data_IF_450107252655
#
_entry.id   IF_450107252655
#
_cell.length_a   1.000
_cell.length_b   1.000
_cell.length_c   1.000
_cell.angle_alpha   90.00
_cell.angle_beta   90.00
_cell.angle_gamma   90.00
#
_symmetry.space_group_name_H-M   'P 1'
#
loop_
_entity.id
_entity.type
_entity.pdbx_description
1 polymer ?
#
# COMPACT_ATOMS: atom_id res chain seq x y z
N UNK A 1 -45.46 23.51 3.44
CA UNK A 1 -44.63 22.44 2.96
C UNK A 1 -44.19 22.33 1.72
N UNK A 2 -44.80 23.34 0.98
CA UNK A 2 -44.76 23.35 -0.55
C UNK A 2 -43.83 24.34 -1.15
N UNK A 3 -43.08 25.30 -0.11
CA UNK A 3 -42.44 26.31 -0.62
C UNK A 3 -40.87 26.29 -0.56
N UNK A 4 -40.36 25.21 0.24
CA UNK A 4 -38.92 24.83 0.43
C UNK A 4 -38.04 24.26 -1.10
N UNK A 5 -38.90 23.55 -1.26
CA UNK A 5 -38.53 22.25 -2.79
C UNK A 5 -38.29 23.25 -4.18
N UNK A 6 -39.20 24.35 -4.13
CA UNK A 6 -39.45 25.59 -5.61
C UNK A 6 -38.11 26.37 -5.27
N UNK A 7 -37.91 26.69 -3.93
CA UNK A 7 -36.57 27.82 -3.62
C UNK A 7 -35.00 26.72 -3.76
N UNK A 8 -35.04 25.85 -3.32
CA UNK A 8 -33.55 25.15 -3.85
C UNK A 8 -33.72 24.76 -5.67
N UNK A 9 -34.73 24.15 -6.15
CA UNK A 9 -34.73 24.20 -7.48
C UNK A 9 -34.53 25.34 -8.25
N UNK A 10 -35.00 26.41 -8.03
CA UNK A 10 -34.90 27.76 -8.75
C UNK A 10 -33.40 27.87 -8.53
N UNK A 11 -32.42 27.87 -7.80
CA UNK A 11 -30.98 28.33 -7.12
C UNK A 11 -30.13 27.36 -7.82
N UNK A 12 -30.59 26.27 -8.10
CA UNK A 12 -30.03 25.20 -8.69
C UNK A 12 -29.85 25.26 -10.11
N UNK A 13 -30.98 25.63 -10.77
CA UNK A 13 -31.01 26.41 -12.21
C UNK A 13 -30.34 27.12 -12.51
N UNK A 14 -30.47 28.34 -11.66
CA UNK A 14 -29.25 29.75 -11.63
C UNK A 14 -28.21 29.37 -11.63
N UNK A 15 -27.65 28.54 -10.96
CA UNK A 15 -25.97 28.32 -10.16
C UNK A 15 -25.23 27.77 -11.83
N UNK A 16 -26.90 26.05 -12.53
CA UNK A 16 -26.44 25.95 -13.61
C UNK A 16 -25.74 26.68 -14.64
N UNK A 17 -26.75 27.61 -14.96
CA UNK A 17 -26.72 28.42 -16.32
C UNK A 17 -25.83 29.55 -16.15
N UNK A 18 -25.56 30.10 -14.51
CA UNK A 18 -24.31 31.00 -13.95
C UNK A 18 -25.40 32.35 -14.14
N UNK A 19 -26.75 32.35 -13.71
CA UNK A 19 -27.50 33.49 -13.33
C UNK A 19 -27.36 33.93 -12.43
N UNK A 20 -27.66 35.16 -11.25
CA UNK A 20 -27.60 35.14 -10.11
C UNK A 20 -29.09 36.38 -10.06
N UNK A 21 -29.53 35.90 -8.61
CA UNK A 21 -30.72 36.20 -8.17
C UNK A 21 -30.55 37.73 -7.91
N UNK A 22 -30.89 38.54 -8.08
CA UNK A 22 -30.55 40.15 -7.75
C UNK A 22 -31.74 40.37 -6.53
N UNK A 23 -33.02 39.83 -6.91
CA UNK A 23 -34.29 40.41 -5.93
C UNK A 23 -35.15 39.53 -6.19
N UNK A 24 -36.02 38.84 -5.08
CA UNK A 24 -36.90 37.76 -5.26
C UNK A 24 -38.32 38.48 -3.73
N UNK A 25 -38.81 38.43 -4.74
CA UNK A 25 -40.60 38.71 -3.81
C UNK A 25 -41.18 38.14 -4.03
N UNK A 26 -42.51 38.18 -3.42
CA UNK A 26 -43.89 37.05 -3.44
C UNK A 26 -44.12 37.01 -4.74
N UNK A 27 -43.96 38.07 -5.97
CA UNK A 27 -44.57 37.69 -6.83
C UNK A 27 -43.43 37.93 -8.29
N UNK A 28 -42.32 38.37 -7.93
CA UNK A 28 -41.61 38.26 -9.23
C UNK A 28 -40.28 37.94 -8.93
N UNK A 29 -39.62 37.29 -9.75
CA UNK A 29 -37.85 37.28 -9.63
C UNK A 29 -36.98 37.20 -10.29
N UNK A 30 -36.08 38.74 -10.34
CA UNK A 30 -35.12 39.05 -10.73
C UNK A 30 -33.84 38.50 -10.98
N UNK A 31 -33.77 38.48 -11.92
CA UNK A 31 -32.23 37.54 -12.22
C UNK A 31 -31.28 38.46 -13.30
N UNK A 32 -29.80 38.39 -13.31
CA UNK A 32 -28.79 39.63 -13.68
C UNK A 32 -27.75 37.88 -14.32
N UNK A 33 -27.46 38.46 -15.40
CA UNK A 33 -26.44 37.70 -16.06
C UNK A 33 -26.18 38.55 -17.56
N UNK A 34 -24.85 37.97 -18.14
CA UNK A 34 -24.09 38.95 -18.99
C UNK A 34 -24.67 38.01 -20.63
N UNK A 35 -25.63 37.12 -20.66
CA UNK A 35 -26.75 37.10 -22.01
C UNK A 35 -28.19 36.63 -21.41
N UNK A 36 -28.74 37.22 -22.60
CA UNK A 36 -30.54 36.49 -22.22
C UNK A 36 -30.79 35.09 -21.93
N UNK A 37 -31.70 34.58 -21.04
CA UNK A 37 -31.86 33.50 -21.07
C UNK A 37 -32.93 32.92 -21.93
N UNK A 38 -32.54 31.76 -22.53
CA UNK A 38 -33.31 30.97 -23.54
C UNK A 38 -34.87 31.34 -23.15
N UNK A 39 -35.95 31.09 -24.03
CA UNK A 39 -37.48 30.73 -23.85
C UNK A 39 -37.87 29.88 -23.27
N UNK A 40 -37.01 28.70 -23.38
CA UNK A 40 -37.23 27.28 -22.47
C UNK A 40 -36.42 27.31 -21.12
N UNK A 41 -36.08 28.08 -20.38
CA UNK A 41 -35.11 28.33 -19.54
C UNK A 41 -35.93 29.42 -19.00
N UNK A 42 -36.60 30.60 -18.99
CA UNK A 42 -37.64 31.06 -18.71
C UNK A 42 -38.80 30.91 -18.19
N UNK A 43 -39.82 29.92 -19.01
CA UNK A 43 -40.24 28.82 -18.92
C UNK A 43 -40.49 28.54 -17.76
N UNK A 44 -39.33 27.24 -17.56
CA UNK A 44 -38.75 26.24 -16.59
C UNK A 44 -38.75 27.24 -15.31
N UNK A 45 -38.17 28.39 -15.08
CA UNK A 45 -37.98 29.32 -13.87
C UNK A 45 -38.97 29.70 -13.71
N UNK A 46 -40.23 30.34 -14.19
CA UNK A 46 -41.54 30.74 -14.59
C UNK A 46 -42.08 29.70 -13.61
N UNK A 47 -42.66 28.56 -14.02
CA UNK A 47 -43.11 27.28 -13.75
C UNK A 47 -42.38 26.52 -11.82
N UNK A 48 -40.58 26.81 -11.94
CA UNK A 48 -40.47 26.24 -10.99
C UNK A 48 -40.26 27.29 -9.51
N UNK A 49 -40.81 28.75 -9.84
CA UNK A 49 -40.73 29.51 -8.75
C UNK A 49 -42.11 30.19 -8.57
N UNK A 50 -43.09 29.59 -9.52
CA UNK A 50 -44.73 30.48 -9.30
C UNK A 50 -44.41 32.19 -9.64
N UNK A 51 -43.28 32.87 -9.95
CA UNK A 51 -43.36 33.98 -10.20
C UNK A 51 -42.99 34.34 -12.04
N UNK A 52 -43.08 35.74 -11.76
CA UNK A 52 -42.87 36.48 -12.99
C UNK A 52 -41.32 36.77 -12.71
N UNK A 53 -40.45 36.27 -13.60
CA UNK A 53 -39.20 36.18 -14.31
C UNK A 53 -38.84 37.59 -14.77
N UNK A 54 -37.85 38.16 -14.27
CA UNK A 54 -37.29 39.47 -15.30
C UNK A 54 -35.64 39.29 -15.24
N UNK A 55 -35.23 39.43 -16.11
CA UNK A 55 -33.98 39.55 -16.65
C UNK A 55 -33.70 40.68 -16.88
N UNK A 56 -32.19 41.04 -15.81
CA UNK A 56 -31.37 42.39 -15.83
C UNK A 56 -29.91 41.95 -16.52
N UNK A 57 -29.31 42.54 -17.69
CA UNK A 57 -28.73 42.60 -18.53
C UNK A 57 -26.94 43.15 -17.77
N UNK A 58 -26.36 42.33 -17.18
CA UNK A 58 -25.03 42.57 -16.37
C UNK A 58 -24.26 42.66 -16.75
N UNK A 59 -22.87 43.10 -16.92
CA UNK A 59 -21.69 43.06 -17.64
C UNK A 59 -20.95 42.45 -16.33
N UNK A 60 -19.91 41.60 -16.64
CA UNK A 60 -19.17 40.54 -15.78
C UNK A 60 -18.06 41.16 -14.88
N UNK A 61 -18.03 42.39 -15.04
CA UNK A 61 -17.60 43.34 -14.18
C UNK A 61 -18.77 44.02 -12.81
N UNK A 62 -19.77 43.65 -13.19
CA UNK A 62 -20.74 44.30 -12.57
C UNK A 62 -21.35 43.41 -11.57
N UNK A 63 -21.13 41.78 -12.20
CA UNK A 63 -21.37 40.85 -11.15
C UNK A 63 -20.35 40.58 -10.09
N UNK A 64 -18.82 41.57 -10.35
CA UNK A 64 -17.94 41.41 -9.67
C UNK A 64 -17.58 42.70 -8.98
N UNK A 65 -18.22 43.30 -8.99
CA UNK A 65 -18.33 44.85 -8.18
C UNK A 65 -19.16 45.06 -7.49
N UNK A 66 -20.68 44.39 -7.13
CA UNK A 66 -21.80 43.99 -5.89
C UNK A 66 -21.04 43.07 -5.23
N UNK A 67 -19.41 42.57 -5.12
CA UNK A 67 -19.23 41.63 -4.32
C UNK A 67 -19.17 42.69 -2.58
N UNK A 68 -20.82 42.51 -2.12
CA UNK A 68 -21.35 43.12 -0.57
C UNK A 68 -19.73 41.53 -0.08
N UNK A 69 -19.37 42.50 0.80
CA UNK A 69 -18.70 41.66 1.85
C UNK A 69 -19.70 40.52 2.19
N UNK A 70 -19.27 39.06 2.25
CA UNK A 70 -19.41 38.14 2.63
C UNK A 70 -20.13 38.34 4.33
N UNK A 71 -20.44 39.05 4.81
CA UNK A 71 -20.99 39.08 6.43
C UNK A 71 -21.31 37.70 6.09
N UNK A 72 -20.56 36.89 7.00
CA UNK A 72 -20.61 35.33 7.63
C UNK A 72 -22.03 34.86 7.46
N UNK A 73 -22.68 34.93 6.51
CA UNK A 73 -24.46 33.54 6.78
C UNK A 73 -23.50 32.65 6.99
N UNK A 74 -23.75 32.20 7.69
CA UNK A 74 -23.19 30.94 8.82
C UNK A 74 -24.66 29.76 8.20
N UNK A 75 -24.70 29.35 6.85
CA UNK A 75 -25.34 29.54 5.90
C UNK A 75 -25.02 28.27 4.96
N UNK A 76 -23.97 27.44 5.13
CA UNK A 76 -23.23 26.17 5.03
C UNK A 76 -24.88 25.73 5.46
N UNK A 77 -25.06 24.88 4.63
CA UNK A 77 -26.26 23.66 5.30
C UNK A 77 -25.58 23.62 6.15
N UNK A 78 -26.40 23.43 7.24
CA UNK A 78 -25.86 23.10 8.82
C UNK A 78 -25.87 21.52 8.72
N UNK A 79 -24.53 20.97 8.57
CA UNK A 79 -24.48 19.92 8.59
C UNK A 79 -24.88 19.05 9.85
N UNK A 80 -25.69 17.96 9.65
CA UNK A 80 -26.66 17.61 10.56
C UNK A 80 -25.54 17.18 11.81
N UNK A 81 -26.18 17.38 12.66
CA UNK A 81 -24.92 17.52 14.24
C UNK A 81 -24.33 16.30 14.23
N UNK A 82 -25.07 15.57 13.70
CA UNK A 82 -24.77 14.08 13.81
C UNK A 82 -23.34 12.94 13.21
N UNK A 83 -23.69 14.43 11.46
CA UNK A 83 -22.79 14.09 10.61
C UNK A 83 -21.46 14.88 10.80
N UNK A 84 -21.39 16.06 11.38
CA UNK A 84 -20.44 16.84 11.93
C UNK A 84 -19.66 15.99 12.74
N UNK A 85 -20.51 15.51 13.64
CA UNK A 85 -19.45 14.05 15.30
C UNK A 85 -19.20 12.82 14.39
N UNK A 86 -19.60 12.74 13.44
CA UNK A 86 -19.00 11.40 12.56
C UNK A 86 -17.84 11.85 11.92
N UNK A 87 -18.11 12.95 11.19
CA UNK A 87 -16.63 13.73 10.79
C UNK A 87 -15.43 13.59 11.47
N UNK A 88 -15.44 14.48 12.70
CA UNK A 88 -14.88 14.39 13.70
C UNK A 88 -14.33 13.50 14.10
N UNK A 89 -15.26 12.53 14.47
CA UNK A 89 -15.16 11.10 15.04
C UNK A 89 -14.10 10.30 14.14
N UNK A 90 -14.48 10.63 12.38
CA UNK A 90 -13.21 9.64 11.67
C UNK A 90 -11.83 10.75 11.32
N UNK A 91 -12.26 12.13 11.73
CA UNK A 91 -10.71 12.65 11.97
C UNK A 91 -9.77 12.39 13.38
N UNK A 92 -10.64 12.35 14.09
CA UNK A 92 -9.77 11.98 14.99
C UNK A 92 -9.16 10.54 15.14
N UNK A 93 -9.78 9.61 15.12
CA UNK A 93 -9.73 8.32 14.70
C UNK A 93 -8.66 8.14 13.58
N UNK A 94 -8.51 8.65 12.39
CA UNK A 94 -7.53 8.41 11.40
C UNK A 94 -5.88 9.21 12.13
N UNK A 95 -6.08 10.48 12.61
CA UNK A 95 -4.87 11.49 12.65
C UNK A 95 -4.35 10.04 14.30
N UNK A 96 -5.08 9.54 14.95
CA UNK A 96 -4.92 9.00 16.11
C UNK A 96 -4.21 7.49 15.28
N UNK A 97 -4.77 6.55 14.42
CA UNK A 97 -4.06 6.00 13.90
C UNK A 97 -2.62 6.00 13.05
N UNK A 98 -2.91 7.41 12.50
CA UNK A 98 -1.18 7.81 11.77
C UNK A 98 -0.50 7.92 13.47
N UNK A 99 -0.83 9.00 14.10
CA UNK A 99 0.25 9.12 15.07
C UNK A 99 0.99 7.79 15.45
N UNK A 100 0.04 6.60 15.59
CA UNK A 100 0.31 5.15 16.19
C UNK A 100 1.19 4.75 15.20
N UNK A 101 1.69 5.18 14.15
CA UNK A 101 2.52 4.75 12.46
C UNK A 101 1.26 3.78 12.14
N UNK A 102 0.39 3.21 12.19
CA UNK A 102 -0.27 2.47 11.80
C UNK A 102 -0.54 2.28 10.30
N UNK A 103 -0.10 0.97 9.58
CA UNK A 103 -0.12 0.64 8.40
C UNK A 103 -1.57 0.11 7.87
N UNK A 104 -1.96 -0.33 8.36
CA UNK A 104 -3.84 -0.60 8.67
C UNK A 104 -4.49 -0.04 9.58
N UNK A 105 -5.60 0.32 9.11
CA UNK A 105 -7.06 0.53 10.01
C UNK A 105 -8.22 -0.31 9.95
N UNK A 106 -8.22 -1.16 10.60
CA UNK A 106 -9.48 -2.35 10.23
C UNK A 106 -10.53 -2.14 11.62
N UNK A 107 -11.87 -1.78 10.96
CA UNK A 107 -13.23 -1.30 10.89
C UNK A 107 -14.24 -2.88 11.26
N UNK A 108 -13.95 -3.42 12.62
CA UNK A 108 -15.10 -4.62 12.18
C UNK A 108 -16.25 -4.42 12.74
N UNK A 109 -17.23 -4.73 12.51
CA UNK A 109 -18.89 -4.70 12.94
C UNK A 109 -18.90 -5.59 14.15
N UNK A 110 -19.18 -5.69 14.97
CA UNK A 110 -20.08 -6.82 16.44
C UNK A 110 -21.17 -6.71 17.00
N UNK A 111 -21.49 -7.25 17.38
CA UNK A 111 -22.24 -7.45 18.46
C UNK A 111 -22.75 -5.88 18.87
N UNK A 112 -23.25 -5.09 19.30
CA UNK A 112 -23.20 -3.61 19.61
C UNK A 112 -22.36 -2.53 19.38
N UNK A 113 -21.46 -2.77 18.49
CA UNK A 113 -20.77 -2.24 17.97
C UNK A 113 -19.36 -2.03 16.53
N UNK A 114 -18.39 -1.21 16.65
CA UNK A 114 -17.47 -1.58 15.83
C UNK A 114 -16.12 -1.65 16.93
N UNK A 115 -15.71 -2.47 16.79
CA UNK A 115 -14.12 -2.82 16.88
C UNK A 115 -13.15 -2.61 15.65
N UNK A 116 -12.35 -1.42 16.60
CA UNK A 116 -10.72 -0.90 15.61
C UNK A 116 -9.96 -1.64 16.01
N UNK A 117 -9.36 -1.87 14.90
CA UNK A 117 -7.96 -2.65 15.29
C UNK A 117 -6.81 -2.08 14.14
N UNK A 118 -5.56 -1.20 14.87
CA UNK A 118 -4.29 -1.25 13.86
C UNK A 118 -3.75 -1.95 13.86
N UNK A 119 -2.87 -1.87 12.73
CA UNK A 119 -1.84 -2.96 12.23
C UNK A 119 -0.47 -2.18 12.42
N UNK A 120 0.09 -2.00 13.50
CA UNK A 120 1.43 -1.54 13.59
C UNK A 120 2.70 -2.58 13.77
N UNK A 121 3.64 -1.99 13.13
CA UNK A 121 5.05 -3.08 12.86
C UNK A 121 4.51 -4.14 12.17
N UNK A 122 3.37 -4.25 11.62
CA UNK A 122 2.87 -5.82 11.17
C UNK A 122 1.80 -6.61 12.05
N UNK A 123 1.95 -6.08 13.18
CA UNK A 123 0.91 -6.63 14.58
C UNK A 123 -0.30 -6.01 14.36
N UNK A 124 -1.39 -6.71 15.19
CA UNK A 124 -2.81 -6.25 14.87
C UNK A 124 -2.95 -6.11 16.19
N UNK A 125 -3.51 -4.32 16.81
CA UNK A 125 -3.56 -4.04 17.69
C UNK A 125 -5.09 -3.83 18.24
N UNK A 126 -5.89 -3.95 19.41
CA UNK A 126 -7.29 -3.39 19.55
C UNK A 126 -6.99 -1.76 19.95
N UNK A 127 -7.56 -1.19 19.22
CA UNK A 127 -7.77 0.22 19.96
C UNK A 127 -9.27 0.14 20.52
N UNK A 128 -8.78 0.76 21.67
CA UNK A 128 -10.02 1.54 22.47
C UNK A 128 -10.57 2.58 22.11
N UNK A 129 -11.41 3.07 20.95
CA UNK A 129 -11.95 4.14 20.09
C UNK A 129 -13.35 4.45 20.59
N UNK A 130 -13.63 5.32 21.71
CA UNK A 130 -15.31 5.79 22.47
C UNK A 130 -15.52 6.64 20.70
N UNK A 131 -16.33 6.27 20.18
CA UNK A 131 -16.93 7.28 18.87
C UNK A 131 -18.05 7.83 19.95
N UNK A 132 -18.02 9.20 19.10
CA UNK A 132 -18.72 10.60 19.91
C UNK A 132 -20.07 10.64 18.78
N UNK A 133 -20.08 9.47 17.95
CA UNK A 133 -21.24 9.10 16.54
C UNK A 133 -21.69 7.87 16.69
N UNK A 134 -22.75 7.61 16.23
CA UNK A 134 -22.96 6.13 15.86
C UNK A 134 -22.05 5.41 15.14
N UNK A 135 -21.39 3.98 15.86
CA UNK A 135 -20.95 3.67 15.09
C UNK A 135 -20.84 2.78 13.58
N UNK A 136 -21.92 2.62 12.97
CA UNK A 136 -22.67 2.32 12.02
C UNK A 136 -22.97 3.75 10.74
N UNK A 137 -22.76 4.80 11.24
CA UNK A 137 -22.51 6.11 9.88
C UNK A 137 -20.66 5.77 9.94
N UNK A 138 -19.65 5.27 10.17
CA UNK A 138 -18.75 5.68 9.87
C UNK A 138 -18.19 4.96 8.81
N UNK A 139 -18.57 3.61 8.45
CA UNK A 139 -18.05 2.69 6.75
C UNK A 139 -19.01 3.52 5.81
N UNK A 140 -20.16 3.63 6.03
CA UNK A 140 -21.05 5.08 5.23
C UNK A 140 -20.00 6.23 4.59
N UNK A 141 -19.69 6.74 5.42
CA UNK A 141 -19.33 7.90 5.71
C UNK A 141 -17.82 7.64 4.51
N UNK A 142 -16.72 6.48 5.10
CA UNK A 142 -15.48 6.33 4.61
C UNK A 142 -16.05 6.04 2.98
N UNK A 143 -17.18 5.43 2.69
CA UNK A 143 -17.47 4.99 1.15
C UNK A 143 -18.00 6.27 0.27
N UNK A 144 -19.03 7.54 1.02
CA UNK A 144 -18.67 8.30 0.41
C UNK A 144 -17.07 9.25 -0.20
N UNK A 145 -16.66 9.08 1.17
CA UNK A 145 -15.14 9.78 0.91
C UNK A 145 -14.84 9.00 -0.41
N UNK A 146 -14.67 7.81 -0.69
CA UNK A 146 -13.93 7.25 -1.84
C UNK A 146 -14.71 6.91 -3.07
N UNK A 147 -16.11 7.68 -3.08
CA UNK A 147 -17.06 7.55 -4.32
C UNK A 147 -17.27 6.14 -4.23
N UNK A 148 -17.51 5.70 -2.83
CA UNK A 148 -18.31 3.73 -3.24
C UNK A 148 -19.32 4.04 -2.87
N UNK A 149 -20.44 3.05 -3.60
CA UNK A 149 -22.22 2.94 -3.79
C UNK A 149 -22.07 2.39 -1.95
N UNK A 150 -23.35 3.23 -1.47
CA UNK A 150 -23.43 3.19 0.10
C UNK A 150 -24.39 1.96 -0.08
N UNK A 151 -25.94 2.43 -0.63
CA UNK A 151 -26.44 1.26 -0.91
C UNK A 151 -26.00 0.09 -0.86
N UNK A 152 -25.14 -0.77 -1.75
CA UNK A 152 -25.06 -1.73 -1.67
C UNK A 152 -24.00 -2.41 -1.08
N UNK A 153 -24.46 -3.26 -0.18
CA UNK A 153 -23.57 -4.12 0.88
C UNK A 153 -23.28 -5.31 0.82
N UNK A 154 -23.86 -5.79 -0.25
CA UNK A 154 -23.81 -7.40 -0.37
C UNK A 154 -22.52 -8.07 -1.08
N UNK A 155 -21.41 -6.93 -2.06
CA UNK A 155 -20.83 -7.06 -2.48
C UNK A 155 -19.57 -6.69 -2.04
N UNK A 156 -18.38 -6.70 -2.48
CA UNK A 156 -17.34 -6.21 -1.73
C UNK A 156 -16.62 -4.98 -3.10
N UNK A 157 -15.87 -4.21 -2.26
CA UNK A 157 -16.36 -2.50 -3.31
C UNK A 157 -14.28 -2.07 -2.42
N UNK A 158 -13.62 -1.74 -3.63
CA UNK A 158 -11.94 -0.94 -3.24
C UNK A 158 -12.52 0.51 -3.92
N UNK A 159 -11.71 1.34 -3.47
CA UNK A 159 -11.22 2.45 -3.62
C UNK A 159 -10.37 2.91 -2.96
N UNK A 160 -10.57 4.45 -3.08
CA UNK A 160 -9.16 5.19 -2.75
C UNK A 160 -9.91 6.64 -2.10
N UNK A 161 -9.20 7.06 -1.23
CA UNK A 161 -9.58 8.44 -0.67
C UNK A 161 -8.03 9.13 -0.25
N UNK A 162 -8.77 10.28 -0.68
CA UNK A 162 -6.92 11.86 0.24
C UNK A 162 -7.99 12.02 1.10
N UNK A 163 -7.12 12.25 2.10
CA UNK A 163 -7.89 13.49 2.75
C UNK A 163 -6.65 14.20 3.44
N UNK A 164 -7.04 15.37 3.87
CA UNK A 164 -5.68 16.60 4.53
C UNK A 164 -5.84 16.35 6.09
N UNK A 165 -5.32 15.86 6.93
CA UNK A 165 -5.08 15.74 8.25
C UNK A 165 -3.87 16.93 9.11
N UNK A 166 -4.28 18.05 9.66
CA UNK A 166 -2.79 18.50 9.62
C UNK A 166 -2.02 19.38 8.72
N UNK A 167 -2.68 19.66 7.60
CA UNK A 167 -2.16 20.63 6.38
C UNK A 167 -1.33 19.76 5.69
N UNK A 168 -1.13 18.09 6.06
CA UNK A 168 -0.52 17.00 4.99
C UNK A 168 -1.67 16.32 4.50
N UNK A 169 -1.26 15.95 2.88
CA UNK A 169 -2.29 15.60 2.41
C UNK A 169 -2.08 13.88 2.82
N UNK A 170 -2.91 12.73 2.92
CA UNK A 170 -2.88 11.15 3.43
C UNK A 170 -3.68 10.79 2.58
N UNK A 171 -3.21 9.90 1.49
CA UNK A 171 -3.52 8.78 0.65
C UNK A 171 -3.61 7.57 1.17
N UNK A 172 -5.27 7.40 1.21
CA UNK A 172 -5.89 6.14 1.68
C UNK A 172 -6.79 5.12 0.81
N UNK A 173 -5.95 3.73 0.67
CA UNK A 173 -7.08 2.89 -0.06
C UNK A 173 -8.06 2.21 0.60
N UNK A 174 -8.86 1.76 0.75
CA UNK A 174 -10.24 1.02 1.34
C UNK A 174 -10.59 0.18 0.55
N UNK A 175 -11.05 -0.94 1.08
CA UNK A 175 -11.58 -1.92 1.07
C UNK A 175 -12.64 -2.18 1.94
N UNK A 176 -13.37 -2.64 1.32
CA UNK A 176 -15.06 -3.01 2.10
C UNK A 176 -15.29 -4.32 1.84
N UNK A 177 -15.92 -5.43 2.78
CA UNK A 177 -16.45 -6.91 2.13
C UNK A 177 -17.29 -7.11 3.59
N UNK A 178 -18.59 -7.76 2.95
CA UNK A 178 -20.04 -8.25 3.42
C UNK A 178 -19.48 -9.02 4.64
N UNK A 179 -19.90 -9.08 5.98
CA UNK A 179 -19.75 -10.13 6.97
C UNK A 179 -21.15 -10.51 7.35
N UNK A 180 -21.17 -11.21 8.43
CA UNK A 180 -22.25 -11.41 9.36
C UNK A 180 -23.13 -10.40 9.91
N UNK A 181 -22.56 -9.86 10.78
CA UNK A 181 -22.51 -8.22 11.08
C UNK A 181 -22.84 -7.15 10.73
N UNK A 182 -22.41 -6.98 9.76
CA UNK A 182 -22.14 -5.53 8.65
C UNK A 182 -21.46 -5.46 7.34
N UNK A 183 -21.18 -4.70 7.41
CA UNK A 183 -19.93 -4.38 6.21
C UNK A 183 -18.67 -4.15 7.40
N UNK A 184 -17.11 -4.86 6.79
CA UNK A 184 -16.25 -4.43 7.21
C UNK A 184 -15.78 -3.56 6.66
N UNK A 185 -14.54 -2.48 7.04
CA UNK A 185 -13.95 -2.21 6.49
C UNK A 185 -12.49 -1.94 7.00
N UNK A 186 -11.22 -2.28 5.85
CA UNK A 186 -9.93 -1.90 6.20
C UNK A 186 -9.15 -0.88 5.21
N UNK A 187 -8.61 0.58 5.81
CA UNK A 187 -8.02 1.25 5.41
C UNK A 187 -6.54 1.45 5.25
N UNK A 188 -5.73 0.67 4.62
CA UNK A 188 -4.35 0.90 4.42
C UNK A 188 -3.88 2.45 4.04
N UNK A 189 -2.86 2.79 4.86
CA UNK A 189 -2.06 3.86 4.91
C UNK A 189 -1.18 3.79 3.55
N UNK A 190 -1.11 4.63 2.22
CA UNK A 190 -0.18 4.49 1.45
C UNK A 190 1.06 5.73 1.60
N UNK A 191 2.22 4.94 2.00
CA UNK A 191 3.24 5.82 2.43
C UNK A 191 4.27 6.35 1.55
N UNK A 192 3.20 8.07 0.90
CA UNK A 192 4.36 8.76 -0.29
C UNK A 192 5.71 8.98 0.33
N UNK A 193 6.26 8.03 0.27
CA UNK A 193 8.04 8.04 0.09
C UNK A 193 8.29 8.40 -1.05
N UNK A 194 8.83 9.75 -1.06
CA UNK A 194 9.04 10.51 -2.37
C UNK A 194 10.73 10.21 -2.53
N UNK A 195 10.81 9.08 -1.50
CA UNK A 195 12.51 8.62 -2.31
C UNK A 195 12.69 7.37 -1.71
N UNK A 196 13.09 6.21 -2.54
CA UNK A 196 13.01 5.27 -2.50
C UNK A 196 14.60 4.77 -1.36
N UNK A 197 14.02 3.73 -0.35
CA UNK A 197 15.13 3.24 0.37
C UNK A 197 16.77 3.08 -0.42
N UNK A 198 17.63 3.65 0.20
CA UNK A 198 19.06 3.04 -0.53
C UNK A 198 19.25 1.37 0.22
N UNK A 199 20.26 1.07 -1.16
CA UNK A 199 20.56 -0.23 -0.28
C UNK A 199 21.50 -0.51 0.51
N UNK A 200 21.71 0.16 1.07
CA UNK A 200 22.58 0.44 2.41
C UNK A 200 21.96 0.56 4.15
N UNK A 201 20.72 1.07 3.71
CA UNK A 201 19.51 1.18 4.10
C UNK A 201 18.93 0.01 4.58
N UNK A 202 18.76 -1.39 3.74
CA UNK A 202 18.02 -2.11 3.56
C UNK A 202 18.47 -3.11 5.15
N UNK A 203 19.67 -2.91 5.93
CA UNK A 203 19.72 -3.75 6.87
C UNK A 203 20.57 -5.16 6.56
N UNK A 204 20.94 -5.15 5.18
CA UNK A 204 22.08 -6.19 4.92
C UNK A 204 23.38 -5.76 6.11
N UNK A 205 24.02 -7.38 6.00
CA UNK A 205 25.55 -7.39 6.48
C UNK A 205 26.39 -6.84 5.39
N UNK A 206 27.64 -6.53 5.77
CA UNK A 206 28.15 -5.61 4.82
C UNK A 206 28.89 -6.43 3.37
N UNK A 207 29.07 -7.77 3.77
CA UNK A 207 29.36 -9.05 3.26
C UNK A 207 28.44 -9.21 1.84
N UNK A 208 27.02 -9.69 2.70
CA UNK A 208 26.02 -9.75 1.70
C UNK A 208 25.24 -8.38 0.83
N UNK A 209 25.51 -7.20 1.44
CA UNK A 209 25.45 -5.77 0.65
C UNK A 209 26.23 -6.19 -0.87
N UNK A 210 27.56 -6.37 -0.62
CA UNK A 210 28.66 -5.75 -1.54
C UNK A 210 28.35 -7.35 -2.53
N UNK A 211 28.39 -8.68 -1.83
CA UNK A 211 27.69 -9.43 -3.38
C UNK A 211 26.19 -9.71 -3.35
N UNK A 212 25.33 -9.18 -3.23
CA UNK A 212 23.92 -8.04 -3.48
C UNK A 212 24.38 -7.07 -5.20
N UNK A 213 25.56 -5.80 -4.62
CA UNK A 213 25.38 -5.38 -5.66
C UNK A 213 26.57 -5.92 -6.83
N UNK A 214 27.30 -7.16 -6.03
CA UNK A 214 28.00 -7.78 -7.91
C UNK A 214 26.88 -8.41 -8.54
N UNK A 215 25.88 -9.03 -7.77
CA UNK A 215 24.90 -9.82 -8.55
C UNK A 215 24.41 -8.94 -9.33
N UNK A 216 23.95 -7.67 -8.72
CA UNK A 216 22.67 -6.61 -9.66
C UNK A 216 23.63 -5.87 -11.04
N UNK A 217 25.00 -6.07 -10.59
CA UNK A 217 26.24 -5.28 -11.66
C UNK A 217 26.25 -6.41 -12.95
N UNK A 218 25.23 -7.65 -13.25
CA UNK A 218 24.90 -8.46 -13.48
C UNK A 218 24.70 -8.15 -15.03
N UNK A 219 25.07 -8.45 -16.61
CA UNK A 219 24.58 -7.99 -17.52
C UNK A 219 23.22 -8.68 -17.56
N UNK A 220 22.83 -9.81 -17.07
CA UNK A 220 21.91 -10.59 -17.36
C UNK A 220 21.61 -11.44 -16.40
N UNK A 221 20.58 -12.36 -15.74
CA UNK A 221 19.90 -13.36 -15.25
C UNK A 221 18.83 -12.62 -14.59
N UNK A 222 17.91 -13.44 -13.57
CA UNK A 222 17.04 -13.92 -12.58
C UNK A 222 17.26 -13.48 -11.12
N UNK A 223 16.93 -12.13 -10.59
CA UNK A 223 16.89 -12.27 -9.32
C UNK A 223 15.41 -12.23 -8.36
N UNK A 224 15.56 -13.00 -7.51
CA UNK A 224 13.94 -13.43 -6.75
C UNK A 224 13.96 -13.04 -5.95
N UNK A 225 12.92 -12.05 -5.11
CA UNK A 225 12.82 -11.90 -3.89
C UNK A 225 11.56 -12.37 -3.59
N UNK A 226 11.29 -13.03 -2.06
CA UNK A 226 10.54 -14.12 -1.60
C UNK A 226 10.16 -13.84 -0.37
N UNK A 227 8.82 -14.47 -0.21
CA UNK A 227 8.43 -14.06 1.09
C UNK A 227 6.90 -13.55 1.57
N UNK A 228 6.33 -13.99 2.66
CA UNK A 228 4.73 -13.68 2.15
C UNK A 228 4.65 -12.02 1.79
N UNK A 229 2.98 -11.84 2.21
CA UNK A 229 3.21 -10.57 2.25
C UNK A 229 3.36 -9.68 3.34
N UNK A 230 3.69 -8.02 3.35
CA UNK A 230 4.57 -7.57 3.90
C UNK A 230 5.61 -7.81 4.40
N UNK A 231 6.45 -8.70 3.98
CA UNK A 231 7.47 -9.25 4.05
C UNK A 231 8.95 -7.69 4.08
N UNK A 232 8.17 -6.95 2.45
CA UNK A 232 9.38 -5.79 2.45
C UNK A 232 9.99 -5.81 0.88
N UNK A 233 9.09 -7.05 0.47
CA UNK A 233 9.71 -7.48 -1.35
C UNK A 233 10.01 -6.24 -2.11
N UNK A 234 9.22 -5.43 -2.22
CA UNK A 234 8.49 -4.16 -3.44
C UNK A 234 9.79 -3.39 -2.59
N UNK A 235 10.23 -3.38 -1.34
CA UNK A 235 11.22 -1.82 -0.46
C UNK A 235 12.55 -2.61 -0.86
N UNK A 236 12.64 -3.94 -0.76
CA UNK A 236 14.23 -4.26 -1.70
C UNK A 236 14.21 -4.58 -3.21
N UNK A 237 13.15 -4.69 -3.85
CA UNK A 237 12.87 -4.23 -5.28
C UNK A 237 13.30 -2.98 -5.69
N UNK A 238 12.18 -2.13 -5.31
CA UNK A 238 12.82 -0.55 -5.53
C UNK A 238 14.18 0.14 -5.26
N UNK A 239 14.49 -0.38 -3.89
CA UNK A 239 15.93 0.10 -4.16
C UNK A 239 17.15 -0.39 -4.90
N UNK A 240 16.90 -1.78 -5.22
CA UNK A 240 18.22 -2.32 -6.11
C UNK A 240 17.10 -2.06 -7.65
N UNK A 241 16.39 -1.62 -8.48
CA UNK A 241 15.83 -0.49 -9.08
C UNK A 241 16.67 0.47 -9.12
N UNK A 242 16.56 1.93 -8.01
CA UNK A 242 16.86 2.89 -7.40
C UNK A 242 18.59 2.56 -7.54
N UNK A 243 19.41 1.60 -6.86
CA UNK A 243 20.75 0.84 -7.62
C UNK A 243 21.17 1.46 -8.72
N UNK A 244 20.17 0.68 -9.62
CA UNK A 244 20.46 0.58 -11.30
C UNK A 244 20.26 1.75 -12.20
N UNK A 245 19.34 2.91 -11.26
CA UNK A 245 18.98 3.43 -11.87
C UNK A 245 20.13 4.53 -12.72
N UNK A 246 20.47 4.28 -13.52
CA UNK A 246 21.77 5.33 -14.61
C UNK A 246 21.30 5.81 -15.52
N UNK A 247 21.41 7.05 -16.27
CA UNK A 247 21.10 7.30 -17.48
C UNK A 247 21.35 6.47 -18.60
N UNK A 248 22.37 5.23 -18.72
CA UNK A 248 22.57 4.74 -19.78
C UNK A 248 21.88 3.29 -19.43
N UNK A 249 21.01 3.47 -18.45
CA UNK A 249 20.49 1.72 -18.24
C UNK A 249 18.46 2.11 -18.62
N UNK A 250 18.11 1.15 -19.56
CA UNK A 250 16.73 1.32 -19.64
C UNK A 250 16.05 0.22 -18.81
N UNK A 251 15.40 0.98 -17.75
CA UNK A 251 14.99 0.64 -16.54
C UNK A 251 13.06 0.37 -16.59
N UNK A 252 12.76 -0.95 -16.73
CA UNK A 252 11.26 -0.90 -17.11
C UNK A 252 10.66 -1.94 -16.15
N UNK A 253 9.26 -1.63 -15.39
CA UNK A 253 8.44 -2.26 -14.80
C UNK A 253 7.20 -2.88 -15.05
N UNK A 254 6.26 -3.52 -14.73
CA UNK A 254 5.41 -4.24 -14.70
C UNK A 254 4.69 -4.34 -13.48
N UNK A 255 3.75 -3.63 -12.80
CA UNK A 255 3.24 -4.23 -11.79
C UNK A 255 1.88 -3.97 -11.07
N UNK A 256 1.08 -4.39 -10.05
CA UNK A 256 -0.36 -4.11 -9.77
C UNK A 256 -0.33 -4.24 -8.60
N UNK A 257 -0.50 -2.98 -8.20
CA UNK A 257 -0.78 -1.34 -8.38
C UNK A 257 0.94 -1.58 -8.16
N UNK A 258 1.50 -0.24 -8.79
CA UNK A 258 2.83 0.76 -8.59
C UNK A 258 2.36 1.25 -7.37
N UNK A 259 3.35 0.74 -6.39
CA UNK A 259 3.30 1.30 -5.49
C UNK A 259 3.28 2.62 -5.13
N UNK A 260 5.05 3.38 -5.44
CA UNK A 260 5.18 4.45 -5.42
C UNK A 260 5.92 4.88 -6.65
N UNK A 261 5.75 5.61 -7.13
CA UNK A 261 6.63 6.62 -8.57
C UNK A 261 8.11 6.33 -8.59
N UNK A 262 8.70 5.91 -9.49
CA UNK A 262 10.58 5.68 -8.91
C UNK A 262 10.61 6.70 -10.26
N UNK A 263 11.44 7.89 -10.37
CA UNK A 263 11.64 8.66 -11.11
C UNK A 263 13.17 8.10 -12.04
N UNK A 264 12.84 8.44 -13.40
CA UNK A 264 13.83 7.79 -14.10
C UNK A 264 13.67 6.30 -14.71
N UNK A 265 12.48 5.49 -14.02
CA UNK A 265 11.90 3.94 -14.28
C UNK A 265 11.02 4.12 -14.92
N UNK A 266 10.64 3.70 -16.13
CA UNK A 266 9.18 3.33 -16.82
C UNK A 266 8.68 2.42 -15.92
N UNK A 267 7.61 2.82 -15.35
CA UNK A 267 6.25 2.05 -15.11
C UNK A 267 5.42 1.78 -15.23
N UNK A 268 4.72 0.34 -15.67
CA UNK A 268 3.21 -0.12 -16.57
C UNK A 268 2.63 -0.87 -15.41
N UNK A 269 1.70 0.11 -15.31
CA UNK A 269 0.93 -0.87 -14.11
C UNK A 269 -0.57 -1.60 -14.56
N UNK A 270 -0.80 -2.96 -14.02
CA UNK A 270 -1.65 -3.52 -14.57
C UNK A 270 -3.32 -2.66 -14.93
N UNK A 271 -4.13 -3.22 -16.29
CA UNK A 271 -5.02 -2.76 -16.20
C UNK A 271 -5.99 -4.04 -16.79
N UNK A 272 -6.61 -4.71 -16.02
CA UNK A 272 -7.23 -5.76 -16.56
C UNK A 272 -8.48 -5.13 -17.34
N UNK A 273 -9.26 -3.79 -16.89
CA UNK A 273 -10.63 -3.41 -18.04
C UNK A 273 -9.99 -2.95 -19.45
N UNK A 274 -9.03 -2.67 -19.41
CA UNK A 274 -8.09 -2.41 -20.62
C UNK A 274 -7.37 -3.13 -20.91
N UNK A 275 -7.58 -4.43 -20.82
CA UNK A 275 -6.52 -5.76 -21.07
C UNK A 275 -5.12 -5.58 -20.67
N UNK A 276 -4.31 -4.78 -20.15
CA UNK A 276 -3.41 -4.80 -19.87
C UNK A 276 -2.80 -6.02 -18.50
N UNK A 277 -2.63 -7.28 -18.69
CA UNK A 277 -2.24 -8.09 -17.94
C UNK A 277 -0.75 -8.32 -18.15
N UNK A 278 -0.39 -9.19 -17.14
CA UNK A 278 1.11 -9.16 -17.11
C UNK A 278 1.56 -9.54 -17.95
N UNK A 279 1.27 -10.61 -18.44
CA UNK A 279 1.94 -11.67 -20.07
C UNK A 279 1.92 -10.69 -21.35
N UNK A 280 0.90 -9.79 -21.63
CA UNK A 280 0.79 -8.90 -22.68
C UNK A 280 1.74 -7.61 -22.39
N UNK A 281 1.60 -7.03 -21.27
CA UNK A 281 2.47 -5.68 -21.15
C UNK A 281 3.85 -6.27 -21.27
N UNK A 282 4.64 -7.37 -20.37
CA UNK A 282 5.86 -8.07 -20.39
C UNK A 282 6.30 -8.75 -21.94
N UNK A 283 5.35 -9.14 -22.84
CA UNK A 283 5.75 -9.20 -24.45
C UNK A 283 6.15 -7.95 -24.88
N UNK A 284 5.16 -6.79 -24.69
CA UNK A 284 5.47 -5.51 -25.04
C UNK A 284 6.93 -4.96 -24.57
N UNK A 285 7.48 -4.99 -23.03
CA UNK A 285 8.60 -4.75 -22.48
C UNK A 285 9.84 -5.13 -23.06
N UNK A 286 9.82 -6.64 -23.48
CA UNK A 286 10.53 -7.09 -24.33
C UNK A 286 11.08 -6.37 -25.90
N UNK A 287 10.00 -5.50 -26.54
CA UNK A 287 10.21 -4.94 -27.39
C UNK A 287 10.29 -3.44 -27.37
N UNK A 288 10.97 -3.21 -26.21
CA UNK A 288 11.00 -1.60 -25.38
C UNK A 288 12.88 -1.42 -25.47
N UNK A 289 13.51 -2.51 -26.14
CA UNK A 289 14.97 -2.05 -25.74
C UNK A 289 15.61 -1.90 -24.01
N UNK A 290 14.91 -2.92 -23.02
CA UNK A 290 15.10 -2.63 -21.60
C UNK A 290 17.08 -3.42 -21.40
N UNK A 291 17.18 -2.94 -20.21
CA UNK A 291 18.38 -3.74 -19.74
C UNK A 291 18.21 -4.49 -18.52
N UNK A 292 16.73 -3.61 -17.87
CA UNK A 292 16.53 -4.17 -16.73
C UNK A 292 14.83 -4.47 -16.48
N UNK A 293 14.32 -5.41 -16.32
CA UNK A 293 13.12 -6.02 -16.28
C UNK A 293 12.67 -5.92 -14.44
N UNK A 294 11.33 -5.30 -14.58
CA UNK A 294 11.31 -5.46 -13.07
C UNK A 294 9.80 -6.27 -13.38
N UNK A 295 9.67 -7.23 -12.83
CA UNK A 295 8.26 -7.94 -12.51
C UNK A 295 7.44 -7.83 -11.62
N UNK A 296 6.53 -7.50 -10.79
CA UNK A 296 6.09 -7.19 -9.74
C UNK A 296 5.82 -8.34 -8.46
N UNK A 297 4.90 -9.09 -9.76
CA UNK A 297 5.03 -10.84 -9.03
C UNK A 297 5.34 -11.93 -10.33
N UNK A 298 5.54 -13.41 -9.89
CA UNK A 298 5.30 -14.52 -10.93
C UNK A 298 4.38 -15.25 -9.98
N UNK A 299 3.18 -14.90 -10.93
CA UNK A 299 1.73 -15.83 -10.47
C UNK A 299 1.88 -16.95 -11.13
N UNK A 300 2.00 -17.55 -12.60
CA UNK A 300 1.93 -18.22 -13.45
C UNK A 300 2.68 -18.74 -14.31
N UNK A 301 2.31 -19.82 -14.52
CA UNK A 301 3.34 -20.51 -15.44
C UNK A 301 4.22 -19.88 -17.00
N UNK A 302 3.23 -18.67 -17.69
CA UNK A 302 3.01 -18.14 -18.44
C UNK A 302 3.96 -17.13 -18.25
N UNK A 303 3.90 -16.30 -17.02
CA UNK A 303 5.07 -15.21 -16.60
C UNK A 303 6.15 -15.42 -16.05
N UNK A 304 6.35 -16.92 -15.54
CA UNK A 304 7.34 -17.47 -15.19
C UNK A 304 8.82 -17.86 -16.79
N UNK A 305 7.60 -18.28 -17.99
CA UNK A 305 8.65 -18.82 -18.66
C UNK A 305 9.26 -17.40 -19.48
N UNK A 306 8.34 -16.29 -19.59
CA UNK A 306 8.80 -14.96 -20.18
C UNK A 306 9.60 -14.70 -19.39
N UNK A 307 9.60 -14.44 -18.26
CA UNK A 307 10.57 -13.83 -17.24
C UNK A 307 11.93 -14.26 -17.38
N UNK A 308 12.08 -15.96 -17.37
CA UNK A 308 13.65 -16.89 -17.60
C UNK A 308 14.00 -16.49 -18.63
N UNK A 309 13.01 -16.38 -20.24
CA UNK A 309 13.58 -16.23 -21.87
C UNK A 309 14.32 -14.98 -21.33
N UNK A 310 13.60 -13.94 -21.02
CA UNK A 310 14.10 -12.18 -20.97
C UNK A 310 15.52 -12.28 -19.95
N UNK A 311 15.13 -13.45 -18.66
CA UNK A 311 17.03 -13.36 -18.06
C UNK A 311 18.21 -14.09 -19.01
N UNK A 312 17.04 -15.12 -19.61
CA UNK A 312 18.54 -15.49 -20.71
C UNK A 312 19.03 -15.09 -21.75
N UNK A 313 18.20 -14.01 -22.16
CA UNK A 313 17.99 -13.40 -23.82
C UNK A 313 18.93 -11.94 -23.17
N UNK A 314 20.01 -11.77 -22.57
CA UNK A 314 20.65 -10.70 -22.18
C UNK A 314 19.99 -9.71 -21.37
N UNK A 315 19.14 -9.77 -20.79
CA UNK A 315 18.30 -9.05 -19.61
C UNK A 315 18.48 -9.15 -18.26
N UNK A 316 18.36 -8.34 -17.22
CA UNK A 316 17.88 -8.28 -15.93
C UNK A 316 17.01 -8.26 -15.25
N UNK A 317 16.27 -9.43 -15.10
CA UNK A 317 15.01 -9.44 -14.55
C UNK A 317 15.18 -9.77 -12.90
N UNK A 318 14.60 -9.01 -12.48
CA UNK A 318 13.96 -8.66 -10.95
C UNK A 318 12.49 -9.30 -10.66
N UNK A 319 12.19 -10.28 -9.61
CA UNK A 319 10.74 -10.68 -9.59
C UNK A 319 10.15 -11.07 -8.08
N UNK A 320 8.89 -10.98 -7.93
CA UNK A 320 8.90 -11.62 -6.74
C UNK A 320 7.74 -12.95 -6.28
N UNK A 321 8.19 -13.82 -5.54
CA UNK A 321 7.29 -15.22 -5.04
C UNK A 321 7.03 -14.99 -3.83
N UNK A 322 5.89 -15.54 -3.71
CA UNK A 322 5.16 -16.01 -2.23
C UNK A 322 5.47 -17.39 -1.61
N UNK A 323 6.74 -17.50 -1.43
CA UNK A 323 6.85 -18.83 -0.59
C UNK A 323 8.19 -18.88 0.56
N UNK A 324 8.12 -19.87 1.22
CA UNK A 324 8.74 -19.48 2.75
C UNK A 324 9.73 -19.31 2.95
N UNK A 325 10.63 -20.36 2.10
CA UNK A 325 12.37 -20.21 1.55
C UNK A 325 12.91 -19.73 0.56
N UNK A 326 13.98 -19.63 0.27
CA UNK A 326 14.73 -19.81 -0.51
C UNK A 326 15.09 -21.04 -1.77
N UNK A 327 15.17 -22.29 -0.95
CA UNK A 327 15.04 -23.68 -1.85
C UNK A 327 13.49 -23.50 -2.20
N UNK A 328 12.67 -23.64 -1.50
CA UNK A 328 11.00 -23.77 -2.14
C UNK A 328 11.00 -23.00 -3.34
N UNK A 329 11.61 -21.95 -2.97
CA UNK A 329 11.20 -21.30 -4.86
C UNK A 329 11.72 -22.05 -5.76
N UNK A 330 12.96 -22.38 -5.96
CA UNK A 330 13.17 -23.07 -7.25
C UNK A 330 12.32 -24.29 -7.27
N UNK A 331 11.85 -24.89 -5.67
CA UNK A 331 10.98 -26.35 -6.46
C UNK A 331 9.79 -25.70 -6.68
N UNK A 332 9.23 -24.31 -6.41
CA UNK A 332 7.93 -23.48 -6.92
C UNK A 332 8.13 -23.23 -8.22
N UNK A 333 9.27 -22.84 -9.11
CA UNK A 333 8.95 -23.18 -10.17
C UNK A 333 9.26 -24.09 -10.97
N UNK A 334 9.69 -25.12 -10.26
CA UNK A 334 9.81 -26.17 -11.28
C UNK A 334 8.08 -26.73 -11.61
N UNK A 335 7.68 -26.30 -10.47
CA UNK A 335 6.49 -27.00 -10.20
C UNK A 335 5.16 -26.17 -11.19
N UNK A 336 5.78 -24.95 -11.62
CA UNK A 336 4.96 -24.03 -12.52
C UNK A 336 5.36 -24.52 -13.88
N UNK A 337 5.90 -25.72 -14.32
CA UNK A 337 6.14 -26.14 -15.07
C UNK A 337 7.60 -26.19 -15.96
N UNK A 338 8.48 -24.62 -15.31
CA UNK A 338 10.10 -24.75 -16.00
C UNK A 338 11.01 -25.41 -15.56
N UNK A 339 11.14 -26.02 -16.96
CA UNK A 339 12.93 -27.34 -16.58
C UNK A 339 14.01 -26.78 -15.94
N UNK A 340 14.14 -27.68 -15.21
CA UNK A 340 15.21 -27.52 -14.26
C UNK A 340 16.81 -26.89 -14.90
N UNK A 341 16.72 -27.22 -16.01
CA UNK A 341 17.65 -26.28 -17.09
C UNK A 341 17.90 -25.58 -17.18
N UNK A 342 16.61 -24.70 -17.80
CA UNK A 342 16.24 -23.31 -17.50
C UNK A 342 16.66 -22.79 -16.15
N UNK A 343 16.06 -22.86 -15.36
CA UNK A 343 16.13 -22.24 -13.64
C UNK A 343 17.54 -22.54 -13.35
N UNK A 344 18.58 -23.68 -13.51
CA UNK A 344 19.93 -23.58 -13.32
C UNK A 344 20.49 -22.52 -14.04
N UNK A 345 20.30 -22.48 -15.55
CA UNK A 345 20.92 -21.19 -16.32
C UNK A 345 20.56 -19.53 -16.35
N UNK A 346 19.47 -19.40 -15.66
CA UNK A 346 18.85 -18.33 -15.79
C UNK A 346 19.10 -17.56 -14.33
N UNK A 347 18.52 -18.19 -13.15
CA UNK A 347 18.83 -18.04 -11.70
C UNK A 347 20.11 -17.16 -11.29
N UNK A 348 20.10 -16.11 -10.66
CA UNK A 348 21.49 -15.83 -10.28
C UNK A 348 21.50 -15.94 -9.14
N UNK A 349 20.39 -15.36 -8.14
CA UNK A 349 20.12 -15.32 -6.83
C UNK A 349 18.59 -15.03 -6.34
N UNK A 350 17.93 -16.06 -5.44
CA UNK A 350 17.21 -16.04 -4.73
C UNK A 350 17.15 -15.55 -3.08
N UNK A 351 16.39 -14.54 -2.81
CA UNK A 351 16.76 -13.45 -1.53
C UNK A 351 15.25 -14.39 -0.53
N UNK A 352 15.30 -15.12 0.04
CA UNK A 352 14.32 -14.96 1.09
C UNK A 352 13.88 -14.14 2.40
N UNK A 353 13.01 -13.11 2.36
CA UNK A 353 12.93 -12.04 3.27
C UNK A 353 11.64 -12.38 4.26
N UNK A 354 12.33 -11.52 5.45
CA UNK A 354 10.84 -11.98 6.48
C UNK A 354 10.98 -10.48 7.37
N UNK A 355 10.30 -9.35 8.19
CA UNK A 355 10.34 -8.22 8.74
C UNK A 355 9.83 -8.73 10.13
N UNK A 356 10.95 -8.29 10.98
CA UNK A 356 10.85 -8.28 12.71
C UNK A 356 10.92 -7.39 12.45
N UNK A 357 10.08 -7.32 14.10
CA UNK A 357 9.62 -5.97 14.83
C UNK A 357 11.23 -5.15 15.70
N UNK A 358 11.64 -3.83 15.59
CA UNK A 358 13.22 -3.37 15.91
C UNK A 358 12.73 -3.77 17.63
N UNK A 359 13.26 -4.15 18.62
CA UNK A 359 13.41 -3.39 20.19
C UNK A 359 13.67 -2.34 20.39
N UNK A 360 12.74 -1.47 20.98
CA UNK A 360 12.70 -0.08 21.16
C UNK A 360 14.13 0.30 22.23
N UNK A 361 14.70 1.07 21.33
CA UNK A 361 16.15 1.96 21.88
C UNK A 361 16.01 2.28 23.61
N UNK A 362 14.92 3.22 24.14
CA UNK A 362 14.67 3.60 25.20
C UNK A 362 14.09 2.81 26.14
N UNK A 363 13.47 1.44 25.64
CA UNK A 363 13.38 0.77 27.03
C UNK A 363 13.82 -0.85 26.65
N UNK A 364 14.65 -1.30 25.79
CA UNK A 364 15.53 -2.54 25.38
C UNK A 364 16.00 -2.62 26.89
N UNK A 365 16.12 -4.44 27.23
CA UNK A 365 16.66 -4.35 28.57
C UNK A 365 17.80 -5.49 28.21
N UNK A 366 18.67 -6.03 28.32
CA UNK A 366 19.38 -7.29 28.47
C UNK A 366 19.08 -8.36 29.61
N UNK A 367 18.44 -9.53 28.77
CA UNK A 367 17.60 -10.36 30.16
C UNK A 367 19.34 -11.10 30.35
N UNK A 368 19.62 -11.18 31.26
CA UNK A 368 20.65 -11.87 32.85
C UNK A 368 20.24 -13.27 32.97
N UNK A 369 19.35 -14.03 32.69
CA UNK A 369 18.66 -14.96 33.25
C UNK A 369 19.07 -16.23 32.62
N UNK A 370 20.23 -17.22 33.56
CA UNK A 370 20.41 -18.21 32.66
C UNK A 370 19.60 -19.08 32.14
N UNK A 371 18.89 -18.90 30.73
CA UNK A 371 18.08 -19.57 29.84
C UNK A 371 19.30 -20.22 28.83
N UNK A 372 19.05 -21.29 28.48
CA UNK A 372 19.66 -21.98 27.03
C UNK A 372 20.00 -21.16 25.90
N UNK A 373 21.00 -20.75 25.07
CA UNK A 373 20.76 -19.92 23.97
C UNK A 373 20.02 -20.83 23.16
N UNK A 374 18.92 -20.04 21.89
CA UNK A 374 18.12 -20.50 20.71
C UNK A 374 19.19 -21.54 19.95
N UNK A 375 18.43 -22.79 19.33
CA UNK A 375 18.67 -23.62 18.87
C UNK A 375 19.62 -23.38 17.45
N UNK A 376 21.03 -23.73 17.23
CA UNK A 376 21.38 -23.68 16.42
C UNK A 376 22.73 -22.22 16.64
N UNK A 377 22.75 -21.66 17.82
CA UNK A 377 23.63 -20.97 18.40
C UNK A 377 24.34 -21.34 19.52
N UNK A 378 25.69 -21.04 19.15
CA UNK A 378 27.02 -21.62 19.97
C UNK A 378 27.31 -20.38 20.66
N UNK A 379 28.27 -20.63 21.92
CA UNK A 379 28.34 -19.97 22.77
C UNK A 379 27.23 -19.00 23.63
N UNK A 380 27.91 -18.13 24.34
CA UNK A 380 27.16 -17.03 24.98
C UNK A 380 25.96 -15.97 23.80
N UNK A 381 24.84 -16.27 24.18
CA UNK A 381 23.63 -15.85 23.87
C UNK A 381 23.26 -14.63 24.70
N UNK A 382 23.38 -13.09 23.89
CA UNK A 382 23.07 -11.90 24.55
C UNK A 382 21.20 -12.11 24.69
N UNK A 383 20.26 -12.19 25.74
CA UNK A 383 19.00 -12.42 25.27
C UNK A 383 18.64 -10.99 25.40
N UNK A 384 17.84 -10.54 24.75
CA UNK A 384 17.29 -8.61 24.92
C UNK A 384 15.50 -8.90 24.93
N UNK A 385 14.96 -8.30 25.35
CA UNK A 385 13.42 -8.02 25.86
C UNK A 385 13.03 -6.62 25.61
N UNK A 386 11.95 -7.19 25.24
CA UNK A 386 10.97 -5.83 25.33
C UNK A 386 10.43 -5.51 26.64
N UNK A 387 11.13 -4.06 27.43
CA UNK A 387 10.12 -3.66 28.45
C UNK A 387 8.51 -2.95 28.11
N UNK A 388 8.49 -2.01 27.12
CA UNK A 388 7.54 -1.28 26.93
C UNK A 388 7.91 0.25 27.41
N UNK A 389 7.18 1.32 26.56
CA UNK A 389 7.60 2.63 27.43
C UNK A 389 6.65 3.66 26.18
N UNK A 390 6.50 4.34 26.59
CA UNK A 390 5.69 5.90 25.73
C UNK A 390 6.27 6.04 24.86
N UNK A 391 7.14 5.80 24.20
CA UNK A 391 7.51 5.90 23.01
C UNK A 391 7.34 5.13 22.11
N UNK A 392 6.90 3.45 22.23
CA UNK A 392 7.37 2.34 21.59
C UNK A 392 5.80 2.00 21.75
N UNK A 393 5.67 0.48 21.22
CA UNK A 393 4.29 -0.40 21.33
C UNK A 393 4.59 -1.63 21.58
N UNK A 394 4.57 -1.65 22.63
CA UNK A 394 4.80 -3.38 23.59
C UNK A 394 6.21 -3.57 23.46
N UNK A 395 6.86 -2.24 23.29
CA UNK A 395 8.41 -2.31 23.64
C UNK A 395 9.24 -2.60 22.40
N UNK A 396 8.53 -2.32 21.23
CA UNK A 396 9.37 -2.07 19.75
C UNK A 396 8.67 -0.79 18.74
N UNK A 397 9.68 -0.60 18.17
CA UNK A 397 9.71 0.87 17.67
C UNK A 397 10.19 0.26 16.18
N UNK A 398 9.40 0.35 15.18
CA UNK A 398 9.96 0.02 13.48
C UNK A 398 10.24 -1.26 13.11
N UNK A 399 10.62 -1.34 12.22
CA UNK A 399 11.10 -2.82 11.86
C UNK A 399 12.18 -3.09 11.00
N UNK A 400 12.80 -4.32 10.95
CA UNK A 400 14.38 -4.65 10.11
C UNK A 400 13.98 -6.10 9.52
N UNK A 401 14.66 -5.93 8.25
CA UNK A 401 14.75 -7.02 7.17
C UNK A 401 15.05 -8.49 8.26
N UNK A 402 15.20 -9.75 7.65
CA UNK A 402 15.70 -10.34 7.83
C UNK A 402 15.76 -11.36 6.55
N UNK A 403 17.15 -11.01 6.07
CA UNK A 403 17.29 -12.02 4.69
C UNK A 403 17.95 -13.16 4.91
N UNK A 404 17.58 -13.90 3.99
CA UNK A 404 18.78 -15.54 3.72
C UNK A 404 19.08 -15.23 1.63
N UNK A 405 20.12 -14.96 1.74
CA UNK A 405 20.66 -15.07 0.14
C UNK A 405 21.29 -16.99 -0.26
N UNK A 406 20.42 -17.41 -1.16
CA UNK A 406 20.57 -18.21 -2.52
C UNK A 406 21.12 -18.05 -3.10
N UNK A 407 22.66 -17.68 -3.48
CA UNK A 407 23.38 -17.58 -4.76
C UNK A 407 23.14 -19.13 -5.60
N UNK A 408 22.60 -18.82 -7.01
CA UNK A 408 22.26 -19.99 -7.16
C UNK A 408 24.29 -20.47 -8.58
N UNK A 409 24.84 -20.91 -7.77
CA UNK A 409 26.33 -21.66 -8.40
C UNK A 409 26.47 -23.07 -8.68
N UNK A 410 27.32 -23.32 -9.06
CA UNK A 410 27.42 -24.71 -9.71
C UNK A 410 26.71 -25.43 -8.68
N UNK A 411 27.18 -26.06 -7.50
CA UNK A 411 26.35 -26.87 -6.74
C UNK A 411 24.86 -26.82 -6.46
N UNK A 412 24.50 -25.32 -6.68
CA UNK A 412 23.21 -25.27 -6.66
C UNK A 412 22.44 -25.96 -8.08
N UNK A 413 23.41 -24.77 -9.20
CA UNK A 413 23.19 -25.98 -10.25
C UNK A 413 22.77 -27.23 -10.41
N UNK A 414 23.41 -28.26 -9.85
CA UNK A 414 24.24 -29.15 -10.22
C UNK A 414 23.01 -30.01 -9.64
N UNK A 415 22.58 -29.74 -8.09
CA UNK A 415 21.28 -30.24 -7.59
C UNK A 415 20.10 -30.09 -8.56
N UNK A 416 19.72 -28.61 -8.98
CA UNK A 416 18.42 -28.77 -10.07
C UNK A 416 18.69 -29.69 -11.32
N UNK A 417 19.94 -29.65 -11.86
CA UNK A 417 20.11 -30.35 -12.91
C UNK A 417 19.83 -31.90 -12.72
N UNK A 418 19.87 -32.82 -11.47
CA UNK A 418 19.70 -33.75 -11.08
C UNK A 418 18.29 -34.23 -10.42
N UNK A 419 18.09 -33.07 -10.60
CA UNK A 419 16.13 -33.48 -9.81
C UNK A 419 16.11 -33.46 -8.57
N UNK A 420 16.80 -32.65 -7.60
CA UNK A 420 17.40 -32.97 -6.77
C UNK A 420 15.91 -32.36 -5.88
N UNK A 421 15.61 -32.55 -4.49
CA UNK A 421 14.93 -32.29 -3.49
C UNK A 421 15.02 -30.96 -2.90
N UNK A 422 14.32 -30.29 -2.22
CA UNK A 422 14.32 -29.10 -0.79
C UNK A 422 15.70 -29.62 -0.12
N UNK A 423 15.85 -31.15 0.44
CA UNK A 423 16.40 -31.11 1.30
C UNK A 423 17.88 -31.29 1.23
N UNK A 424 18.20 -31.53 -1.04
CA UNK A 424 19.75 -31.63 -0.95
C UNK A 424 19.60 -30.39 -1.64
N UNK A 425 19.38 -29.37 -2.46
CA UNK A 425 19.23 -28.19 -2.37
C UNK A 425 19.73 -27.50 -0.44
N UNK A 426 19.35 -27.23 0.45
CA UNK A 426 19.55 -26.85 1.40
C UNK A 426 20.67 -27.54 2.08
N UNK A 427 21.19 -28.81 1.34
CA UNK A 427 22.40 -29.23 2.40
C UNK A 427 23.44 -28.66 1.08
N UNK A 428 23.10 -28.40 -0.15
CA UNK A 428 23.87 -27.57 -0.47
C UNK A 428 24.44 -26.08 -0.87
N UNK A 429 23.42 -25.58 -0.61
CA UNK A 429 23.11 -24.00 0.59
C UNK A 429 23.80 -23.67 2.12
N UNK A 430 24.09 -24.61 2.43
CA UNK A 430 24.41 -24.91 3.78
C UNK A 430 25.94 -24.93 3.65
N UNK A 431 26.39 -25.88 2.36
CA UNK A 431 28.28 -25.73 1.91
C UNK A 431 28.70 -24.18 1.47
N UNK A 432 27.61 -23.16 1.05
CA UNK A 432 28.03 -21.91 0.30
C UNK A 432 28.31 -21.18 1.62
N UNK A 433 28.63 -21.48 2.97
CA UNK A 433 28.81 -20.48 3.81
C UNK A 433 27.71 -19.46 3.87
N UNK A 434 26.50 -19.58 3.35
CA UNK A 434 25.54 -18.85 3.37
C UNK A 434 25.03 -18.91 4.88
N UNK A 435 24.14 -17.54 5.55
CA UNK A 435 23.49 -17.74 6.65
C UNK A 435 21.97 -17.77 6.25
N UNK A 436 21.26 -18.75 6.89
CA UNK A 436 19.82 -18.99 7.13
C UNK A 436 19.20 -18.14 7.53
N UNK A 437 17.58 -17.99 7.09
CA UNK A 437 16.42 -16.76 7.80
C UNK A 437 17.04 -17.01 9.10
N UNK A 438 16.88 -18.01 9.83
CA UNK A 438 17.07 -18.59 11.01
C UNK A 438 18.40 -17.87 11.99
N UNK A 439 19.63 -18.65 11.19
CA UNK A 439 20.76 -17.80 11.67
C UNK A 439 20.90 -15.71 11.98
N UNK A 440 20.58 -15.26 10.39
CA UNK A 440 20.60 -13.72 10.21
C UNK A 440 19.42 -13.01 11.79
N UNK A 441 18.22 -14.10 11.68
CA UNK A 441 17.49 -13.45 12.77
C UNK A 441 18.26 -13.47 13.88
N UNK A 442 18.43 -14.86 14.71
CA UNK A 442 18.95 -14.84 15.53
C UNK A 442 20.62 -14.16 15.79
N UNK A 443 21.16 -13.68 14.87
CA UNK A 443 22.63 -12.41 15.20
C UNK A 443 21.63 -11.29 15.04
N UNK A 444 20.33 -10.77 14.73
CA UNK A 444 20.11 -9.30 15.11
C UNK A 444 19.38 -9.45 16.78
N UNK A 445 18.82 -11.07 16.61
CA UNK A 445 18.62 -10.84 18.25
C UNK A 445 19.70 -11.15 19.06
N UNK A 446 20.94 -11.53 19.44
CA UNK A 446 21.64 -11.20 19.81
C UNK A 446 22.36 -10.01 19.81
N UNK A 447 22.69 -9.42 19.07
CA UNK A 447 22.81 -7.84 19.01
C UNK A 447 21.73 -6.85 19.64
N UNK A 448 20.47 -7.28 20.09
CA UNK A 448 19.30 -6.45 20.44
C UNK A 448 19.12 -5.61 19.57
N UNK A 449 18.50 -5.85 18.34
CA UNK A 449 18.28 -5.39 17.11
C UNK A 449 16.81 -5.77 17.49
N UNK A 450 16.71 -7.02 17.72
CA UNK A 450 14.98 -7.30 17.79
C UNK A 450 15.22 -8.78 19.13
N UNK A 451 13.70 -9.46 19.37
CA UNK A 451 13.83 -9.99 20.59
C UNK A 451 13.96 -11.41 19.61
N UNK A 452 14.18 -12.47 20.57
CA UNK A 452 13.69 -14.22 20.37
C UNK A 452 12.36 -14.18 19.73
N UNK A 453 11.64 -13.73 21.22
CA UNK A 453 10.66 -14.24 20.78
C UNK A 453 9.71 -13.38 19.58
N UNK A 454 9.95 -12.28 18.92
CA UNK A 454 9.71 -11.79 17.62
C UNK A 454 10.29 -12.39 17.03
N UNK A 455 11.48 -13.26 16.61
CA UNK A 455 12.01 -14.15 15.71
C UNK A 455 11.31 -15.23 15.55
N UNK A 456 11.07 -15.82 16.65
CA UNK A 456 9.84 -17.20 16.75
C UNK A 456 8.67 -17.00 16.61
N UNK A 457 8.15 -15.84 17.01
CA UNK A 457 6.53 -15.25 16.39
C UNK A 457 7.05 -15.36 14.64
N UNK A 458 7.64 -14.94 13.71
CA UNK A 458 8.27 -14.67 12.97
C UNK A 458 8.17 -16.06 12.03
N UNK A 459 9.66 -17.05 12.22
CA UNK A 459 9.92 -17.96 11.46
C UNK A 459 9.07 -19.00 12.09
N UNK A 460 8.53 -19.11 13.02
CA UNK A 460 8.40 -20.69 13.54
C UNK A 460 9.68 -20.63 14.53
N UNK A 461 9.09 -21.41 15.20
CA UNK A 461 10.39 -22.61 16.13
C UNK A 461 11.01 -23.85 15.21
N UNK A 462 12.39 -24.11 15.39
CA UNK A 462 12.69 -24.74 14.10
C UNK A 462 12.39 -26.12 14.87
N UNK A 463 12.24 -26.36 16.38
CA UNK A 463 11.95 -27.51 17.21
C UNK A 463 10.33 -27.57 17.10
N UNK A 464 9.39 -27.33 16.55
CA UNK A 464 8.35 -27.62 16.47
C UNK A 464 7.60 -28.27 14.97
#
# INVERSE_FOLDING_TARGET
MASTDASAAVRRLCRQHQYRIVEETPQTLTLAAPSAPDETLLQTLRFASGKTVIWQHWQAAQLESRQTPVQNDDDAPEMPAEDARTEEALDELLRLALERRASDIHLEPRDGGLQVRLRIDGVLQPLNYPFSCHPGRIIPRLKVLAGLDIAERRLPQDGQLTLELHQTAHTLRIATLPVREGEKAVLRVVQEQNTPMTLEQLGLDEDALQQYRQILKLPQGLILVTGPTGSGKTVTLYSSLNYLNAPGINICSVEDPIESPLPGINQTAINTKAGLQFNTVLRALLRQDPDVIMIGEIRDAETASIAINAAQTGHLVLSTLHTNSACETLIRLAQLGISPHLLAGSIRLVIAQRLVRRLCPHCRYQDESAVPPPPGWQGVFRRWKAAGCPHCIGGYYGRTAVYEFLPVGAAIQHVLLNGGTAADLQRAALRQETRTLWQTALQLAHRGETSCEEVMRVLGDPLS
#
